data_IF_622005637742
#
_entry.id   IF_622005637742
#
_cell.length_a   1.000
_cell.length_b   1.000
_cell.length_c   1.000
_cell.angle_alpha   90.00
_cell.angle_beta   90.00
_cell.angle_gamma   90.00
#
_symmetry.space_group_name_H-M   'P 1'
#
loop_
_entity.id
_entity.type
_entity.pdbx_description
1 polymer ?
#
# COMPACT_ATOMS: atom_id res chain seq x y z
N UNK A 1 10.67 12.68 3.51
CA UNK A 1 10.84 13.19 4.99
C UNK A 1 12.00 13.75 4.56
N UNK A 2 13.10 13.91 5.49
CA UNK A 2 14.44 14.01 5.30
C UNK A 2 15.86 12.92 6.63
N UNK A 3 16.82 13.14 6.49
CA UNK A 3 17.70 12.79 7.46
C UNK A 3 17.85 13.94 8.52
N UNK A 4 17.23 13.53 9.78
CA UNK A 4 17.87 13.97 10.72
C UNK A 4 18.93 14.48 11.24
N UNK A 5 19.14 16.06 11.87
CA UNK A 5 20.20 16.78 12.15
C UNK A 5 20.55 16.25 13.32
N UNK A 6 21.93 16.19 14.11
CA UNK A 6 22.38 16.03 15.68
C UNK A 6 21.29 16.85 16.64
N UNK A 7 20.79 18.32 16.50
CA UNK A 7 20.08 18.81 16.83
C UNK A 7 18.62 18.21 17.01
N UNK A 8 18.28 17.68 15.79
CA UNK A 8 16.73 17.00 15.92
C UNK A 8 16.79 15.52 16.64
N UNK A 9 18.07 14.86 16.75
CA UNK A 9 18.24 13.76 17.44
C UNK A 9 18.59 14.31 18.86
N UNK A 10 19.42 15.19 19.88
CA UNK A 10 19.51 15.05 20.87
C UNK A 10 18.00 15.76 21.33
N UNK A 11 16.90 16.29 20.97
CA UNK A 11 15.73 16.74 20.77
C UNK A 11 14.91 15.50 21.47
N UNK A 12 15.23 14.84 20.53
CA UNK A 12 14.49 13.48 20.66
C UNK A 12 13.25 13.64 19.72
N UNK A 13 13.50 14.60 18.53
CA UNK A 13 12.08 14.75 17.31
C UNK A 13 11.53 13.44 16.75
N UNK A 14 10.77 13.15 17.10
CA UNK A 14 9.96 11.85 16.46
C UNK A 14 9.60 11.22 17.62
N UNK A 15 10.13 11.08 18.84
CA UNK A 15 10.02 10.37 20.11
C UNK A 15 9.57 11.03 20.66
N UNK A 16 10.04 12.12 21.93
CA UNK A 16 9.28 12.72 22.78
C UNK A 16 8.63 13.72 22.23
N UNK A 17 8.86 14.68 21.48
CA UNK A 17 8.46 15.65 20.66
C UNK A 17 8.21 15.71 18.97
N UNK A 18 6.95 15.99 18.78
CA UNK A 18 6.15 15.87 17.00
C UNK A 18 7.41 15.83 16.10
N UNK A 19 7.33 14.72 15.30
CA UNK A 19 8.57 14.18 14.08
C UNK A 19 8.38 15.35 12.99
N UNK A 20 7.17 16.46 12.97
CA UNK A 20 6.54 17.26 11.84
C UNK A 20 7.76 18.47 12.25
N UNK A 21 8.62 18.81 10.82
CA UNK A 21 9.47 19.66 11.16
C UNK A 21 9.78 20.92 12.11
N UNK A 22 8.35 21.85 11.61
CA UNK A 22 8.18 23.05 12.26
C UNK A 22 7.06 22.99 13.17
N UNK A 23 6.64 21.68 13.73
CA UNK A 23 5.59 21.61 14.90
C UNK A 23 6.80 21.29 16.58
N UNK A 24 6.78 21.65 17.32
CA UNK A 24 7.00 21.75 18.64
C UNK A 24 6.50 21.10 19.88
N UNK A 25 5.42 20.84 19.61
CA UNK A 25 4.54 20.09 20.37
C UNK A 25 4.68 18.73 20.89
N UNK A 26 4.80 18.19 22.14
CA UNK A 26 4.99 17.03 22.69
C UNK A 26 3.99 15.91 23.49
N UNK A 27 2.72 16.90 23.29
CA UNK A 27 1.42 16.03 23.90
C UNK A 27 1.17 14.93 22.89
N UNK A 28 0.07 14.28 23.06
CA UNK A 28 -0.77 13.52 22.57
C UNK A 28 0.10 12.50 21.57
N UNK A 29 1.18 12.55 21.27
CA UNK A 29 2.07 11.99 20.67
C UNK A 29 1.43 10.61 20.53
N UNK A 30 0.78 10.04 18.90
CA UNK A 30 0.69 8.76 18.39
C UNK A 30 1.81 8.43 17.33
N UNK A 31 2.12 7.15 17.59
CA UNK A 31 2.89 6.45 16.49
C UNK A 31 2.38 6.14 15.51
N UNK A 32 3.08 5.98 14.49
CA UNK A 32 3.20 6.10 13.02
C UNK A 32 4.24 5.26 12.30
N UNK A 33 3.55 4.07 11.36
CA UNK A 33 4.78 4.17 9.91
C UNK A 33 4.36 4.48 9.06
N UNK A 34 5.54 5.17 8.49
CA UNK A 34 5.31 5.83 7.08
C UNK A 34 6.57 5.19 6.30
N UNK A 35 6.53 4.92 4.58
CA UNK A 35 7.29 4.50 4.08
C UNK A 35 7.52 5.77 3.31
N UNK A 36 9.60 5.67 3.77
CA UNK A 36 10.14 6.56 3.11
C UNK A 36 10.97 6.42 1.81
N UNK A 37 10.77 6.57 1.25
CA UNK A 37 12.01 6.82 -0.27
C UNK A 37 12.88 7.96 -0.03
N UNK A 38 14.20 7.19 -0.46
CA UNK A 38 15.40 7.92 -0.54
C UNK A 38 16.19 7.45 -2.08
N UNK A 39 17.29 8.05 -2.07
CA UNK A 39 18.20 7.68 -3.08
C UNK A 39 19.21 7.51 -2.51
N UNK A 40 20.05 6.53 -2.73
CA UNK A 40 21.52 5.64 -2.74
C UNK A 40 22.10 5.29 -3.56
N UNK A 41 23.08 5.44 -3.73
CA UNK A 41 24.14 5.25 -5.11
C UNK A 41 23.49 5.61 -6.76
N UNK A 42 22.45 6.77 -6.58
CA UNK A 42 21.57 6.75 -8.14
C UNK A 42 20.36 5.70 -7.59
N UNK A 43 20.43 4.79 -7.04
CA UNK A 43 19.14 4.24 -7.02
C UNK A 43 18.39 4.42 -6.02
N UNK A 44 16.91 4.15 -6.60
CA UNK A 44 16.01 4.31 -5.40
C UNK A 44 15.40 3.46 -4.01
N UNK A 45 15.63 3.54 -3.35
CA UNK A 45 15.48 2.70 -1.76
C UNK A 45 14.17 3.02 -1.02
N UNK A 46 13.73 2.31 -1.01
CA UNK A 46 12.56 2.85 0.49
C UNK A 46 12.70 1.80 2.09
N UNK A 47 12.38 2.49 2.68
CA UNK A 47 12.61 2.19 4.26
C UNK A 47 11.13 2.39 5.06
N UNK A 48 10.34 1.57 5.61
CA UNK A 48 10.11 1.73 6.50
C UNK A 48 10.24 2.40 7.75
N UNK A 49 9.98 3.69 7.82
CA UNK A 49 10.02 4.30 9.10
C UNK A 49 8.95 4.72 10.72
N UNK A 50 9.63 4.19 11.58
CA UNK A 50 8.92 4.41 12.97
C UNK A 50 8.71 6.08 13.09
N UNK A 51 7.65 6.90 13.27
CA UNK A 51 7.69 8.37 13.87
C UNK A 51 6.55 8.61 15.02
N UNK A 52 6.78 9.78 15.76
CA UNK A 52 5.56 10.12 16.35
C UNK A 52 5.10 11.10 15.95
N UNK A 53 3.85 11.83 16.03
CA UNK A 53 3.38 12.81 16.08
C UNK A 53 1.89 13.00 16.69
N UNK A 54 1.97 14.06 16.83
CA UNK A 54 0.46 15.07 17.50
C UNK A 54 -0.54 14.98 16.69
N UNK A 55 -1.72 15.38 17.59
CA UNK A 55 -3.04 14.96 16.69
C UNK A 55 -3.34 15.66 15.63
N UNK A 56 -2.39 16.89 15.40
CA UNK A 56 -2.53 17.93 13.98
C UNK A 56 -1.97 17.49 12.79
N UNK A 57 -0.54 17.00 13.45
CA UNK A 57 0.33 16.90 12.35
C UNK A 57 -0.52 15.33 12.01
N UNK A 58 -0.72 14.67 12.69
CA UNK A 58 -1.45 13.11 12.64
C UNK A 58 -2.44 13.08 11.47
N UNK A 59 -3.79 14.33 11.88
CA UNK A 59 -4.24 14.49 10.76
C UNK A 59 -3.89 15.07 9.25
N UNK A 60 -2.67 15.71 9.47
CA UNK A 60 -2.27 16.75 8.49
C UNK A 60 -1.55 15.18 7.21
N UNK A 61 -0.93 14.32 8.00
CA UNK A 61 -0.72 12.92 7.38
C UNK A 61 -1.65 12.38 6.29
N UNK A 62 -2.72 12.16 6.74
CA UNK A 62 -3.80 11.33 5.85
C UNK A 62 -4.30 12.11 5.36
N UNK A 63 -4.93 13.71 5.26
CA UNK A 63 -5.55 14.53 4.93
C UNK A 63 -5.96 14.05 3.67
N UNK A 64 -5.15 14.12 2.31
CA UNK A 64 -5.53 13.27 1.37
C UNK A 64 -6.38 12.58 0.91
N UNK A 65 -5.90 11.06 1.51
CA UNK A 65 -6.69 9.85 1.19
C UNK A 65 -8.03 10.50 2.20
N UNK A 66 -8.52 11.38 3.36
CA UNK A 66 -10.09 11.34 3.48
C UNK A 66 -10.90 12.69 2.79
N UNK A 67 -9.60 13.45 2.41
CA UNK A 67 -10.50 14.51 0.93
C UNK A 67 -10.76 13.20 0.43
N UNK A 68 -10.25 12.05 -0.39
CA UNK A 68 -10.67 11.71 -1.88
C UNK A 68 -12.04 10.85 -1.57
N UNK A 69 -11.90 10.11 -0.30
CA UNK A 69 -13.07 9.20 -0.02
C UNK A 69 -14.56 10.35 0.21
N UNK A 70 -13.82 11.34 0.80
CA UNK A 70 -15.83 12.19 0.92
C UNK A 70 -15.88 12.77 -0.63
N UNK A 71 -15.13 13.06 -1.34
CA UNK A 71 -15.48 13.47 -2.56
C UNK A 71 -16.08 12.33 -3.46
N UNK A 72 -15.74 10.69 -3.18
CA UNK A 72 -16.10 9.76 -4.04
C UNK A 72 -17.72 9.76 -3.20
N UNK A 73 -17.95 9.41 -1.81
CA UNK A 73 -18.91 9.34 -1.05
C UNK A 73 -19.81 10.57 -1.75
N UNK A 74 -19.60 12.12 -2.36
CA UNK A 74 -20.65 12.78 -2.56
C UNK A 74 -20.86 12.19 -4.03
N UNK A 75 -20.21 12.67 -5.24
CA UNK A 75 -20.33 12.23 -6.18
C UNK A 75 -21.61 10.70 -6.38
N UNK A 76 -21.39 9.99 -5.64
CA UNK A 76 -22.25 8.89 -5.55
C UNK A 76 -24.02 9.24 -4.82
N UNK A 77 -23.89 10.03 -3.83
CA UNK A 77 -25.28 10.67 -3.78
C UNK A 77 -25.75 11.46 -4.83
N UNK A 78 -25.25 12.35 -6.00
CA UNK A 78 -25.59 12.89 -6.60
C UNK A 78 -26.35 11.50 -7.83
N UNK A 79 -25.46 11.04 -8.00
CA UNK A 79 -25.82 9.95 -9.23
C UNK A 79 -26.92 9.08 -8.35
N UNK A 80 -27.92 9.31 -7.39
CA UNK A 80 -28.66 8.00 -6.73
C UNK A 80 -30.33 9.20 -6.87
N UNK A 81 -30.18 9.98 -7.06
CA UNK A 81 -31.86 10.78 -6.90
C UNK A 81 -32.59 11.27 -8.55
N UNK A 82 -32.03 10.47 -9.56
CA UNK A 82 -32.90 10.42 -10.76
C UNK A 82 -33.33 9.17 -11.31
N UNK A 83 -34.29 8.73 -10.73
CA UNK A 83 -35.54 7.86 -11.27
C UNK A 83 -36.80 7.75 -10.75
N UNK A 84 -37.51 9.05 -11.07
CA UNK A 84 -38.93 8.65 -10.81
C UNK A 84 -39.47 9.94 -11.71
N UNK A 85 -40.45 8.92 -13.08
CA UNK A 85 -41.32 9.81 -13.89
C UNK A 85 -41.09 11.13 -14.12
N UNK A 86 -41.34 11.55 -15.36
CA UNK A 86 -41.22 12.51 -16.64
C UNK A 86 -42.42 13.11 -16.84
N UNK A 87 -42.37 14.43 -17.54
CA UNK A 87 -43.40 14.45 -19.05
C UNK A 87 -42.48 15.84 -19.84
N UNK A 88 -42.33 15.34 -21.04
CA UNK A 88 -42.32 16.24 -22.28
C UNK A 88 -42.04 17.72 -21.68
N UNK A 89 -41.08 17.77 -22.95
CA UNK A 89 -41.34 18.82 -23.73
C UNK A 89 -39.75 18.73 -24.99
N UNK A 90 -40.43 18.88 -26.79
CA UNK A 90 -39.34 18.70 -27.65
C UNK A 90 -38.52 19.63 -27.69
N UNK A 91 -37.37 19.30 -28.69
CA UNK A 91 -37.08 19.89 -29.90
C UNK A 91 -35.74 19.78 -30.61
N UNK A 92 -36.12 19.03 -31.93
CA UNK A 92 -35.34 18.55 -33.28
C UNK A 92 -33.57 18.40 -32.79
N UNK A 93 -33.05 17.27 -33.53
CA UNK A 93 -33.04 16.09 -34.82
C UNK A 93 -32.36 17.45 -36.19
N UNK A 94 -31.16 16.69 -36.17
CA UNK A 94 -30.68 16.51 -37.22
C UNK A 94 -29.63 15.27 -37.41
N UNK A 95 -29.83 14.72 -38.16
CA UNK A 95 -29.24 13.46 -39.35
C UNK A 95 -27.96 12.75 -39.30
N UNK A 96 -27.22 11.71 -40.05
CA UNK A 96 -28.07 11.00 -40.48
C UNK A 96 -26.78 9.35 -40.59
N UNK A 97 -27.29 8.55 -40.29
CA UNK A 97 -26.77 7.87 -41.56
C UNK A 97 -24.94 7.04 -41.36
N UNK A 98 -24.71 6.24 -41.91
CA UNK A 98 -24.94 4.35 -41.04
C UNK A 98 -23.74 3.96 -40.43
N UNK A 99 -24.04 2.21 -40.11
CA UNK A 99 -24.05 1.41 -41.31
C UNK A 99 -24.10 0.22 -39.95
N UNK A 100 -25.08 -1.01 -40.27
CA UNK A 100 -24.55 -2.06 -40.19
C UNK A 100 -23.03 -2.86 -39.77
N UNK A 101 -22.78 -4.54 -39.52
CA UNK A 101 -23.84 -5.23 -39.50
C UNK A 101 -22.42 -6.57 -38.03
N UNK A 102 -23.28 -7.06 -37.20
CA UNK A 102 -22.95 -8.40 -37.03
C UNK A 102 -21.80 -8.95 -37.20
N UNK A 103 -20.96 -9.77 -36.19
CA UNK A 103 -19.78 -10.88 -36.57
C UNK A 103 -19.23 -11.43 -35.34
N UNK A 104 -19.14 -12.78 -35.24
CA UNK A 104 -19.04 -14.04 -34.38
C UNK A 104 -17.97 -14.57 -34.98
N UNK A 105 -17.19 -15.54 -33.74
CA UNK A 105 -16.64 -17.06 -33.94
C UNK A 105 -15.02 -16.10 -34.14
N UNK A 106 -13.88 -17.14 -33.59
CA UNK A 106 -13.52 -18.02 -32.87
C UNK A 106 -12.59 -19.38 -33.45
N UNK A 107 -11.76 -19.14 -32.72
CA UNK A 107 -10.39 -20.06 -32.50
C UNK A 107 -8.82 -20.01 -31.71
N UNK A 108 -8.62 -20.34 -30.57
CA UNK A 108 -7.92 -21.78 -30.91
C UNK A 108 -6.73 -22.04 -31.37
N UNK A 109 -5.65 -21.92 -30.34
CA UNK A 109 -4.35 -22.87 -30.80
C UNK A 109 -3.56 -21.80 -28.88
N UNK A 110 -2.65 -23.17 -28.03
CA UNK A 110 -2.41 -24.61 -28.83
C UNK A 110 -1.35 -24.74 -27.75
N UNK A 111 -0.76 -24.44 -27.00
CA UNK A 111 0.82 -25.25 -26.48
C UNK A 111 0.54 -26.16 -25.20
N UNK A 112 1.64 -26.82 -25.69
CA UNK A 112 1.68 -27.77 -24.52
C UNK A 112 2.74 -28.03 -23.59
N UNK A 113 2.88 -28.04 -22.57
CA UNK A 113 4.19 -28.05 -21.69
C UNK A 113 3.82 -29.31 -20.44
N UNK A 114 4.84 -30.00 -20.88
CA UNK A 114 5.02 -31.49 -20.08
C UNK A 114 4.85 -31.62 -18.44
N UNK A 115 4.14 -32.81 -18.10
CA UNK A 115 3.75 -32.76 -16.85
C UNK A 115 4.93 -33.11 -15.96
N UNK A 116 5.88 -33.20 -15.98
CA UNK A 116 7.29 -33.61 -15.72
C UNK A 116 8.21 -32.70 -14.78
N UNK A 117 7.43 -31.68 -14.87
CA UNK A 117 8.62 -30.44 -13.61
C UNK A 117 7.70 -29.64 -12.77
N UNK A 118 6.41 -30.31 -11.89
CA UNK A 118 6.19 -29.97 -11.01
C UNK A 118 6.93 -30.80 -9.64
N UNK A 119 7.70 -31.62 -9.77
CA UNK A 119 8.06 -32.99 -8.70
C UNK A 119 9.49 -31.90 -8.04
N UNK A 120 9.93 -31.18 -8.24
CA UNK A 120 11.34 -30.72 -7.64
C UNK A 120 11.20 -30.50 -5.87
N UNK A 121 9.65 -30.35 -5.58
CA UNK A 121 9.65 -30.15 -4.46
C UNK A 121 9.23 -31.21 -3.51
N UNK A 122 9.43 -32.49 -3.83
CA UNK A 122 8.51 -33.27 -3.42
C UNK A 122 9.66 -34.37 -2.79
N UNK A 123 11.10 -34.79 -3.19
CA UNK A 123 12.40 -35.95 -2.56
C UNK A 123 13.28 -34.88 -2.27
N UNK A 124 12.67 -34.48 -0.77
CA UNK A 124 13.88 -35.10 0.44
C UNK A 124 13.26 -35.01 1.81
N UNK A 125 12.34 -36.14 1.89
CA UNK A 125 12.07 -36.43 2.60
C UNK A 125 12.76 -37.85 3.80
N UNK A 126 14.39 -37.39 3.47
CA UNK A 126 14.96 -38.28 4.02
C UNK A 126 15.23 -37.00 5.60
N UNK A 127 14.83 -38.07 6.82
CA UNK A 127 14.45 -37.50 8.17
C UNK A 127 15.98 -37.20 8.64
N UNK A 128 16.43 -36.76 8.83
CA UNK A 128 17.48 -35.78 9.74
C UNK A 128 16.31 -35.47 10.84
N UNK A 129 16.82 -36.04 11.96
CA UNK A 129 16.27 -35.63 12.80
C UNK A 129 15.79 -34.10 13.16
N UNK A 130 14.99 -33.26 12.94
CA UNK A 130 14.54 -31.61 12.94
C UNK A 130 14.91 -31.51 14.72
N UNK A 131 16.24 -31.14 14.43
CA UNK A 131 16.78 -30.38 16.08
C UNK A 131 15.38 -29.60 16.37
N UNK A 132 15.02 -29.23 17.83
CA UNK A 132 14.36 -28.25 18.33
C UNK A 132 15.40 -27.13 17.82
N UNK A 133 13.72 -25.95 17.18
CA UNK A 133 14.47 -24.71 17.15
C UNK A 133 15.06 -23.98 18.26
N UNK A 134 14.72 -24.41 19.61
CA UNK A 134 15.55 -23.99 20.96
C UNK A 134 16.51 -24.73 21.13
N UNK A 135 17.04 -25.80 20.88
CA UNK A 135 18.23 -26.25 21.23
C UNK A 135 19.18 -25.80 19.99
N UNK A 136 18.99 -25.41 18.73
CA UNK A 136 19.58 -24.50 18.06
C UNK A 136 20.21 -23.32 18.39
N UNK A 137 18.68 -22.40 19.28
CA UNK A 137 19.10 -20.95 20.27
C UNK A 137 20.02 -21.50 21.19
N UNK A 138 19.59 -22.42 21.98
CA UNK A 138 20.52 -22.64 23.39
C UNK A 138 22.19 -23.20 22.90
N UNK A 139 22.25 -24.03 21.86
CA UNK A 139 23.85 -23.91 21.28
C UNK A 139 24.73 -22.54 20.59
N UNK A 140 23.48 -21.66 20.36
CA UNK A 140 23.85 -20.38 19.46
C UNK A 140 24.32 -19.77 20.65
N UNK A 141 23.61 -19.48 21.85
CA UNK A 141 23.53 -18.71 23.23
C UNK A 141 25.15 -19.50 24.02
N UNK A 142 25.39 -20.73 23.90
CA UNK A 142 26.43 -21.21 23.96
C UNK A 142 27.62 -21.01 23.45
N UNK A 143 27.38 -20.80 22.28
CA UNK A 143 28.83 -20.44 21.66
C UNK A 143 29.40 -19.05 21.47
N UNK A 144 28.48 -18.54 22.00
CA UNK A 144 28.60 -16.87 22.33
C UNK A 144 29.20 -16.06 23.55
N UNK A 145 29.21 -17.59 24.50
CA UNK A 145 29.40 -17.11 25.91
C UNK A 145 30.66 -17.82 26.16
N UNK A 146 31.33 -18.53 25.55
CA UNK A 146 32.90 -19.01 25.19
C UNK A 146 33.66 -18.09 24.44
#
# INVERSE_FOLDING_TARGET
>A
MRWQTESELVTGKGQFVCGEKRCKDSEGLRSWEVNFAYIEDGTKKNALVKLRLCPECSYKLNYKQKRKEINRKSRKRLSSTTDAGGSGAKLLKTSETTSEESGKNTTEEGDNISEEEHNIWKENNLASEERSRDEDFEDYLGMLLL
#
